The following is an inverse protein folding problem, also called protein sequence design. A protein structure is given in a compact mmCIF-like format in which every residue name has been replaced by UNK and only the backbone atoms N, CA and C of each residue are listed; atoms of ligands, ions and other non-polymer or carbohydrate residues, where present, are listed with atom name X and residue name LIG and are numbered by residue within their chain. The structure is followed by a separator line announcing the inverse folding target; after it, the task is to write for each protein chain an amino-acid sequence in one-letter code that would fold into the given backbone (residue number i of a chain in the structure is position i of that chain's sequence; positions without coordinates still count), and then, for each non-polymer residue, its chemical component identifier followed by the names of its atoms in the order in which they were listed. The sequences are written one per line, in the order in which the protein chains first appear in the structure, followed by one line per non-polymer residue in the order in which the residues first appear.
data_IF_620802839068
#
_entry.id   IF_620802839068
#
_cell.length_a   1.000
_cell.length_b   1.000
_cell.length_c   1.000
_cell.angle_alpha   90.00
_cell.angle_beta   90.00
_cell.angle_gamma   90.00
#
_symmetry.space_group_name_H-M   'P 1'
#
loop_
_entity.id
_entity.type
_entity.pdbx_description
1 polymer ?
#
# COMPACT_ATOMS: atom_id res chain seq x y z
N UNK A 1 55.59 16.22 -6.73
CA UNK A 1 54.40 16.68 -8.05
C UNK A 1 53.80 17.97 -8.48
N UNK A 2 53.96 18.10 -9.64
CA UNK A 2 53.76 19.64 -10.14
C UNK A 2 52.17 19.36 -10.34
N UNK A 3 51.53 20.14 -9.74
CA UNK A 3 49.99 20.51 -9.66
C UNK A 3 50.28 21.51 -11.01
N UNK A 4 49.55 20.68 -12.30
CA UNK A 4 49.70 22.15 -13.72
C UNK A 4 47.81 22.66 -13.38
N UNK A 5 48.38 23.84 -14.33
CA UNK A 5 46.74 25.00 -14.27
C UNK A 5 45.81 23.43 -14.96
N UNK A 6 46.19 23.08 -16.00
CA UNK A 6 44.90 21.67 -16.14
C UNK A 6 44.66 21.28 -15.33
N UNK A 7 45.45 20.36 -14.51
CA UNK A 7 45.18 20.06 -12.95
C UNK A 7 44.01 20.64 -12.40
N UNK A 8 44.12 21.61 -12.15
CA UNK A 8 43.20 22.52 -11.11
C UNK A 8 42.10 22.45 -12.42
N UNK A 9 42.02 22.79 -13.26
CA UNK A 9 40.47 23.08 -14.29
C UNK A 9 39.78 21.44 -14.39
N UNK A 10 40.51 20.74 -14.17
CA UNK A 10 40.01 19.39 -14.37
C UNK A 10 39.82 18.96 -12.59
N UNK A 11 39.95 19.47 -12.10
CA UNK A 11 39.57 19.12 -10.70
C UNK A 11 38.20 20.39 -10.09
N UNK A 12 38.29 21.38 -10.75
CA UNK A 12 36.85 22.31 -10.74
C UNK A 12 35.71 21.46 -11.78
N UNK A 13 36.33 21.40 -12.63
CA UNK A 13 34.81 20.72 -13.32
C UNK A 13 34.20 19.24 -13.03
N UNK A 14 35.32 18.59 -11.99
CA UNK A 14 35.02 17.14 -11.83
C UNK A 14 34.04 17.65 -10.17
N UNK A 15 34.79 18.82 -9.54
CA UNK A 15 33.65 18.94 -8.47
C UNK A 15 32.25 19.92 -8.60
N UNK A 16 31.99 20.46 -9.93
CA UNK A 16 31.09 20.87 -10.40
C UNK A 16 29.84 20.11 -11.00
N UNK A 17 30.88 18.81 -11.26
CA UNK A 17 29.54 17.45 -11.98
C UNK A 17 29.30 16.45 -10.44
N UNK A 18 29.90 16.25 -9.93
CA UNK A 18 29.59 16.14 -8.63
C UNK A 18 28.80 17.00 -7.75
N UNK A 19 28.70 17.94 -7.84
CA UNK A 19 27.63 18.84 -6.89
C UNK A 19 26.19 18.90 -7.63
N UNK A 20 26.47 18.41 -9.13
CA UNK A 20 25.62 18.84 -10.24
C UNK A 20 24.75 17.53 -9.87
N UNK A 21 25.20 16.43 -10.09
CA UNK A 21 24.50 15.11 -9.62
C UNK A 21 23.77 15.13 -8.16
N UNK A 22 24.42 15.65 -7.17
CA UNK A 22 23.46 15.72 -6.13
C UNK A 22 22.95 16.63 -5.81
N UNK A 23 22.42 17.59 -6.35
CA UNK A 23 21.70 18.51 -6.71
C UNK A 23 20.72 17.65 -7.40
N UNK A 24 20.51 16.92 -8.55
CA UNK A 24 19.93 16.19 -9.40
C UNK A 24 19.42 15.20 -8.05
N UNK A 25 19.43 14.58 -7.02
CA UNK A 25 19.46 13.48 -6.76
C UNK A 25 18.55 13.85 -5.31
N UNK A 26 19.14 15.54 -5.00
CA UNK A 26 18.05 15.96 -4.00
C UNK A 26 16.48 16.35 -4.34
N UNK A 27 17.02 16.84 -5.81
CA UNK A 27 15.39 17.12 -6.59
C UNK A 27 14.59 16.30 -6.62
N UNK A 28 15.37 15.13 -7.11
CA UNK A 28 14.15 13.52 -7.05
C UNK A 28 13.87 13.30 -5.32
N UNK A 29 14.33 13.80 -4.76
CA UNK A 29 13.53 13.29 -3.18
C UNK A 29 12.86 14.19 -2.93
N UNK A 30 12.95 15.50 -3.34
CA UNK A 30 11.84 16.66 -2.79
C UNK A 30 10.81 16.27 -4.07
N UNK A 31 10.78 16.28 -4.63
CA UNK A 31 9.82 15.34 -6.25
C UNK A 31 9.28 14.45 -5.31
N UNK A 32 9.93 13.30 -5.17
CA UNK A 32 9.14 12.13 -5.11
C UNK A 32 8.30 12.20 -3.22
N UNK A 33 9.29 12.49 -2.49
CA UNK A 33 8.77 13.20 -1.05
C UNK A 33 9.60 11.78 -0.07
N UNK A 34 9.74 11.03 -1.22
CA UNK A 34 10.95 9.65 -0.57
C UNK A 34 12.33 9.76 -0.28
N UNK A 35 12.65 9.41 1.27
CA UNK A 35 14.23 9.23 1.06
C UNK A 35 15.05 8.03 0.15
N UNK A 36 14.09 7.36 -0.10
CA UNK A 36 14.59 6.08 -0.94
C UNK A 36 13.64 6.23 -1.89
N UNK A 37 14.43 5.98 -3.20
CA UNK A 37 13.50 6.07 -4.70
C UNK A 37 14.49 4.98 -5.20
N UNK A 38 15.59 4.60 -4.88
CA UNK A 38 16.13 3.16 -5.87
C UNK A 38 16.33 2.39 -4.66
N UNK A 39 16.64 0.75 -5.04
CA UNK A 39 17.20 -0.28 -4.36
C UNK A 39 18.42 -0.38 -4.16
N UNK A 40 18.92 0.95 -5.20
CA UNK A 40 20.72 0.61 -5.29
C UNK A 40 20.72 1.64 -3.77
N UNK A 41 20.16 2.39 -3.50
CA UNK A 41 20.41 3.68 -2.54
C UNK A 41 20.60 2.98 -1.35
N UNK A 42 20.00 2.50 -0.45
CA UNK A 42 19.97 1.35 0.63
C UNK A 42 18.68 0.17 0.21
N UNK A 43 20.05 -1.48 -0.41
CA UNK A 43 19.00 -2.38 -0.46
C UNK A 43 18.39 -3.02 0.83
N UNK A 44 18.90 -2.96 1.98
CA UNK A 44 18.15 -3.27 3.09
C UNK A 44 16.54 -2.44 3.48
N UNK A 45 17.03 -1.15 3.73
CA UNK A 45 16.06 -0.04 3.94
C UNK A 45 14.74 -0.32 2.86
N UNK A 46 15.20 -0.57 1.43
CA UNK A 46 14.62 -0.32 0.27
C UNK A 46 13.26 -1.59 0.78
N UNK A 47 13.66 -2.80 0.90
CA UNK A 47 13.48 -3.79 1.16
C UNK A 47 12.53 -4.33 2.26
N UNK A 48 13.13 -3.72 3.41
CA UNK A 48 12.27 -3.11 4.89
C UNK A 48 10.78 -2.82 4.38
N UNK A 49 11.06 -1.20 3.63
CA UNK A 49 9.79 -0.14 3.59
C UNK A 49 8.96 -1.39 2.76
N UNK A 50 9.69 -2.49 1.37
CA UNK A 50 8.64 -2.92 0.68
C UNK A 50 7.79 -4.13 1.61
N UNK A 51 8.07 -4.39 3.03
CA UNK A 51 7.71 -5.41 3.72
C UNK A 51 6.35 -4.25 4.38
N UNK A 52 7.13 -3.42 4.39
CA UNK A 52 6.18 -2.59 5.74
C UNK A 52 4.66 -2.31 4.40
N UNK A 53 4.69 -2.05 3.07
CA UNK A 53 3.94 -1.63 2.09
C UNK A 53 3.17 -2.99 2.07
N UNK A 54 3.81 -4.05 1.92
CA UNK A 54 3.16 -5.58 1.57
C UNK A 54 2.26 -5.83 2.22
N UNK A 55 2.84 -5.59 4.14
CA UNK A 55 1.89 -6.23 5.22
C UNK A 55 0.79 -5.12 5.39
N UNK A 56 0.65 -3.45 5.13
CA UNK A 56 -0.08 -2.78 4.79
C UNK A 56 -1.57 -2.99 3.90
N UNK A 57 -0.76 -3.00 2.73
CA UNK A 57 -1.71 -3.66 1.80
C UNK A 57 -2.40 -5.32 2.24
N UNK A 58 -1.89 -6.12 2.73
CA UNK A 58 -2.52 -7.48 3.16
C UNK A 58 -3.65 -7.07 4.29
N UNK A 59 -2.98 -6.01 5.66
CA UNK A 59 -4.14 -5.82 6.35
C UNK A 59 -5.45 -5.00 5.14
N UNK A 60 -5.47 -4.06 4.35
CA UNK A 60 -6.20 -3.20 4.06
C UNK A 60 -6.95 -4.77 3.29
N UNK A 61 -6.86 -5.05 2.66
CA UNK A 61 -7.40 -6.42 2.09
C UNK A 61 -7.89 -7.51 3.01
N UNK A 62 -7.36 -7.46 3.91
CA UNK A 62 -7.91 -8.14 5.25
C UNK A 62 -9.12 -7.77 5.12
N UNK A 63 -9.43 -6.71 5.81
CA UNK A 63 -10.16 -5.75 6.50
C UNK A 63 -11.29 -5.42 5.41
N UNK A 64 -11.14 -5.41 4.15
CA UNK A 64 -12.36 -5.54 3.36
C UNK A 64 -12.80 -7.23 3.08
N UNK A 65 -12.21 -7.83 3.25
CA UNK A 65 -12.96 -9.40 2.99
C UNK A 65 -13.62 -9.51 4.30
N UNK A 66 -13.42 -9.04 5.62
CA UNK A 66 -13.84 -9.33 6.65
C UNK A 66 -15.49 -8.00 6.45
N UNK A 67 -15.30 -6.93 6.33
CA UNK A 67 -16.84 -6.12 5.77
C UNK A 67 -17.62 -7.14 4.48
N UNK A 68 -16.56 -7.90 3.60
CA UNK A 68 -17.73 -8.64 2.76
C UNK A 68 -18.59 -9.70 3.26
N UNK A 69 -18.17 -10.31 4.21
CA UNK A 69 -18.06 -11.47 4.91
C UNK A 69 -19.59 -11.10 6.09
N UNK A 70 -19.18 -9.85 6.35
CA UNK A 70 -20.32 -9.24 7.19
C UNK A 70 -21.29 -8.65 6.63
N UNK A 71 -21.45 -8.18 5.23
CA UNK A 71 -22.40 -8.56 4.15
C UNK A 71 -22.86 -9.26 3.69
N UNK A 72 -22.44 -10.62 3.01
CA UNK A 72 -22.37 -11.75 3.37
C UNK A 72 -23.60 -12.25 4.48
N UNK A 73 -23.23 -12.67 5.67
CA UNK A 73 -23.70 -12.78 6.79
C UNK A 73 -24.99 -12.16 7.15
N UNK A 74 -25.39 -10.90 6.86
CA UNK A 74 -26.85 -9.95 7.25
C UNK A 74 -27.45 -10.40 5.92
N UNK A 75 -26.95 -10.43 4.60
CA UNK A 75 -28.01 -11.26 3.80
C UNK A 75 -28.74 -13.12 4.05
N UNK A 76 -27.90 -13.32 4.26
CA UNK A 76 -27.67 -15.02 4.89
C UNK A 76 -28.85 -14.56 5.74
N UNK A 77 -29.17 -13.84 7.03
CA UNK A 77 -29.91 -13.67 8.39
C UNK A 77 -31.15 -12.96 7.70
N UNK A 78 -30.96 -12.56 7.07
CA UNK A 78 -32.49 -11.72 5.93
C UNK A 78 -33.46 -12.77 5.40
N UNK A 79 -32.43 -13.11 4.69
CA UNK A 79 -33.52 -14.96 3.75
C UNK A 79 -33.34 -16.15 4.97
N UNK A 80 -32.76 -16.37 6.19
CA UNK A 80 -33.54 -16.87 7.07
C UNK A 80 -33.99 -16.68 7.88
N UNK A 81 -34.45 -15.23 8.11
CA UNK A 81 -35.77 -14.47 8.91
C UNK A 81 -37.05 -14.54 7.81
N UNK A 82 -36.61 -13.85 6.68
CA UNK A 82 -38.18 -14.51 5.80
C UNK A 82 -38.34 -16.20 5.61
N UNK A 83 -37.76 -17.12 5.62
CA UNK A 83 -37.67 -18.32 5.88
C UNK A 83 -38.67 -18.74 7.15
N UNK A 84 -38.53 -18.15 8.37
CA UNK A 84 -39.05 -18.05 10.29
C UNK A 84 -40.48 -17.74 9.53
N UNK A 85 -40.51 -16.63 8.99
CA UNK A 85 -41.73 -15.59 8.62
C UNK A 85 -42.68 -16.57 8.06
N UNK A 86 -42.15 -17.50 6.62
CA UNK A 86 -43.20 -18.12 6.26
C UNK A 86 -43.45 -19.27 7.13
N UNK A 87 -42.55 -20.33 7.61
CA UNK A 87 -43.11 -21.53 8.69
C UNK A 87 -43.81 -20.73 9.99
N UNK A 88 -44.14 -19.10 10.48
CA UNK A 88 -44.78 -18.87 10.95
C UNK A 88 -46.42 -19.24 10.69
N UNK A 89 -46.59 -18.39 9.25
CA UNK A 89 -47.61 -18.44 8.43
C UNK A 89 -48.06 -19.39 8.00
N UNK A 90 -47.30 -20.86 7.49
CA UNK A 90 -48.01 -21.88 7.37
C UNK A 90 -48.22 -22.82 8.38
N UNK A 91 -47.84 -22.70 10.06
CA UNK A 91 -48.31 -22.99 11.06
C UNK A 91 -49.38 -22.21 11.71
N UNK A 92 -49.99 -20.92 11.04
CA UNK A 92 -51.06 -20.44 11.60
C UNK A 92 -52.19 -20.84 10.74
N UNK A 93 -52.25 -20.63 9.35
CA UNK A 93 -52.97 -21.81 8.51
C UNK A 93 -53.52 -23.01 8.85
N UNK A 94 -51.99 -24.03 9.23
CA UNK A 94 -52.71 -25.12 9.43
C UNK A 94 -53.72 -25.31 10.59
N UNK A 95 -53.26 -24.38 11.66
CA UNK A 95 -54.32 -24.16 12.83
C UNK A 95 -55.76 -23.64 12.35
N UNK A 96 -55.91 -22.72 11.58
CA UNK A 96 -57.08 -22.27 10.98
C UNK A 96 -57.97 -23.37 10.41
N UNK A 97 -57.47 -24.11 9.89
CA UNK A 97 -57.86 -25.29 9.02
C UNK A 97 -58.79 -26.47 9.78
N UNK A 98 -58.15 -26.64 11.21
CA UNK A 98 -58.13 -27.37 12.35
C UNK A 98 -60.20 -26.94 13.07
#
# INVERSE_FOLDING_TARGET
MRVTEVTKRDHVVDNIQRSSGKLQDIQVQMATGRRLNKTSDDPIGAARSQDIVTTMSSQTQLLQNVEDNIGWLQRSELEIGGINEMLGQIRTLALSQS
#
